data_IF_120661347798
#
_entry.id   IF_120661347798
#
_cell.length_a   1.000
_cell.length_b   1.000
_cell.length_c   1.000
_cell.angle_alpha   90.00
_cell.angle_beta   90.00
_cell.angle_gamma   90.00
#
_symmetry.space_group_name_H-M   'P 1'
#
loop_
_entity.id
_entity.type
_entity.pdbx_description
1 polymer ?
#
# COMPACT_ATOMS: atom_id res chain seq x y z
N UNK A 1 17.31 10.05 20.76
CA UNK A 1 16.73 8.39 21.21
C UNK A 1 16.58 7.98 19.45
N UNK A 2 15.96 6.86 19.86
CA UNK A 2 15.95 6.05 17.70
C UNK A 2 14.57 6.49 17.50
N UNK A 3 14.93 6.97 16.64
CA UNK A 3 13.20 7.24 15.27
C UNK A 3 12.41 6.19 15.47
N UNK A 4 10.84 5.97 15.66
CA UNK A 4 10.18 4.63 15.50
C UNK A 4 8.80 5.31 15.07
N UNK A 5 8.45 4.11 13.74
CA UNK A 5 7.59 4.31 12.92
C UNK A 5 6.60 3.63 14.36
N UNK A 6 5.46 3.85 14.96
CA UNK A 6 4.24 3.67 15.28
C UNK A 6 3.62 3.37 14.11
N UNK A 7 2.63 1.78 14.16
CA UNK A 7 1.68 1.07 13.16
C UNK A 7 0.69 0.58 13.95
N UNK A 8 -0.42 1.12 13.61
CA UNK A 8 -1.66 0.61 14.16
C UNK A 8 -2.75 -0.02 13.43
N UNK A 9 -3.06 -1.19 13.81
CA UNK A 9 -3.19 -2.26 12.72
C UNK A 9 -4.51 -2.85 13.34
N UNK A 10 -5.88 -3.82 12.60
CA UNK A 10 -6.68 -4.24 12.97
C UNK A 10 -7.64 -3.86 11.96
N UNK A 11 -8.97 -5.10 12.48
CA UNK A 11 -10.52 -4.97 11.54
C UNK A 11 -10.68 -3.73 11.30
N UNK A 12 -11.65 -3.41 10.17
CA UNK A 12 -12.65 -2.51 9.85
C UNK A 12 -13.49 -2.27 11.67
N UNK A 13 -13.87 -1.66 11.88
CA UNK A 13 -15.28 -0.85 13.05
C UNK A 13 -14.46 -1.20 14.39
N UNK A 14 -13.00 -1.89 14.53
CA UNK A 14 -12.60 -1.60 16.10
C UNK A 14 -12.16 -0.64 16.77
N UNK A 15 -12.49 0.36 15.92
CA UNK A 15 -11.85 1.82 16.67
C UNK A 15 -11.06 2.67 16.56
N UNK A 16 -9.84 1.82 15.04
CA UNK A 16 -8.58 2.15 15.53
C UNK A 16 -8.47 3.84 15.27
N UNK A 17 -9.92 4.39 14.58
CA UNK A 17 -9.19 5.59 13.76
C UNK A 17 -9.43 6.95 15.00
N UNK A 18 -9.92 6.76 16.13
CA UNK A 18 -10.17 7.03 17.20
C UNK A 18 -9.12 7.40 18.44
N UNK A 19 -8.56 5.99 18.17
CA UNK A 19 -7.09 5.70 19.05
C UNK A 19 -5.88 6.33 18.32
N UNK A 20 -5.90 6.31 17.09
CA UNK A 20 -4.95 6.78 16.74
C UNK A 20 -4.64 8.45 16.44
N UNK A 21 -6.34 9.22 16.56
CA UNK A 21 -5.94 10.58 16.91
C UNK A 21 -5.47 11.05 18.04
N UNK A 22 -6.21 9.97 19.21
CA UNK A 22 -5.51 10.64 20.95
C UNK A 22 -4.22 10.57 20.55
N UNK A 23 -3.48 9.04 20.07
CA UNK A 23 -1.99 8.54 20.00
C UNK A 23 -1.66 10.10 19.37
N UNK A 24 -2.08 10.68 18.30
CA UNK A 24 -1.25 11.49 17.69
C UNK A 24 -1.18 13.30 18.36
N UNK A 25 -2.28 12.92 18.82
CA UNK A 25 -2.37 14.25 20.42
C UNK A 25 -1.47 14.62 20.96
N UNK A 26 -1.29 12.97 21.58
CA UNK A 26 -0.44 13.02 22.85
C UNK A 26 1.07 13.48 22.55
N UNK A 27 1.51 12.72 21.47
CA UNK A 27 2.48 13.01 20.77
C UNK A 27 3.13 13.58 20.02
N UNK A 28 2.03 14.95 19.67
CA UNK A 28 2.20 15.80 18.81
C UNK A 28 2.84 15.41 17.39
N UNK A 29 2.06 14.68 16.52
CA UNK A 29 2.48 13.58 15.75
C UNK A 29 0.98 13.94 14.55
N UNK A 30 1.60 14.16 13.53
CA UNK A 30 0.50 14.24 12.38
C UNK A 30 0.44 12.09 11.73
N UNK A 31 -0.62 11.70 11.14
CA UNK A 31 -1.15 10.57 11.26
C UNK A 31 -0.72 10.22 9.64
N UNK A 32 0.04 9.35 9.19
CA UNK A 32 0.22 8.35 7.94
C UNK A 32 -0.85 7.61 7.84
N UNK A 33 -1.51 7.78 6.57
CA UNK A 33 -2.84 6.87 6.54
C UNK A 33 -2.17 6.22 5.46
N UNK A 34 -3.04 4.79 5.53
CA UNK A 34 -2.47 3.52 4.78
C UNK A 34 -3.02 3.18 4.68
N UNK A 35 -4.17 3.62 3.81
CA UNK A 35 -5.55 3.07 3.32
C UNK A 35 -5.73 3.57 1.49
N UNK A 36 -5.52 2.30 0.48
CA UNK A 36 -5.33 2.64 -0.92
C UNK A 36 -6.78 3.29 -1.18
N UNK A 37 -7.89 3.31 -0.90
CA UNK A 37 -8.79 4.37 -1.60
C UNK A 37 -8.98 5.60 -0.84
N UNK A 38 -9.13 5.73 0.44
CA UNK A 38 -8.94 7.24 1.22
C UNK A 38 -8.46 8.04 0.37
N UNK A 39 -6.73 8.14 -0.37
CA UNK A 39 -6.37 8.71 -0.73
C UNK A 39 -6.78 9.67 -1.82
N UNK A 40 -7.78 9.11 -2.64
CA UNK A 40 -8.72 9.52 -3.72
C UNK A 40 -9.78 10.26 -2.90
N UNK A 41 -9.35 11.58 -3.82
CA UNK A 41 -10.73 13.16 -3.63
C UNK A 41 -12.33 12.57 -3.56
N UNK A 42 -12.49 11.90 -4.93
CA UNK A 42 -13.67 11.32 -5.14
C UNK A 42 -14.24 10.34 -4.15
N UNK A 43 -13.58 9.91 -3.33
CA UNK A 43 -14.08 8.35 -2.39
C UNK A 43 -14.36 8.87 -1.18
N UNK A 44 -14.63 9.97 -0.60
CA UNK A 44 -14.42 10.44 1.14
C UNK A 44 -15.44 9.54 1.67
N UNK A 45 -16.59 9.21 1.21
CA UNK A 45 -17.47 8.79 2.15
C UNK A 45 -17.77 7.16 1.91
N UNK A 46 -17.69 6.05 0.92
CA UNK A 46 -17.41 5.02 0.87
C UNK A 46 -16.15 4.26 1.17
N UNK A 47 -15.25 5.04 1.70
CA UNK A 47 -14.14 4.34 2.32
C UNK A 47 -13.65 4.93 3.70
N UNK A 48 -14.86 5.16 4.19
CA UNK A 48 -14.59 6.03 5.64
C UNK A 48 -13.59 6.63 5.88
N UNK A 49 -13.26 8.07 5.02
CA UNK A 49 -12.21 8.66 5.33
C UNK A 49 -12.38 9.86 6.49
N UNK A 50 -11.05 10.14 6.74
CA UNK A 50 -11.21 11.03 8.17
C UNK A 50 -12.07 12.17 7.86
N UNK A 51 -13.13 12.90 8.81
CA UNK A 51 -14.04 14.18 8.46
C UNK A 51 -13.09 15.29 8.72
N UNK A 52 -13.78 16.29 8.27
CA UNK A 52 -13.32 17.15 8.34
C UNK A 52 -12.64 18.20 10.07
N UNK A 53 -13.56 17.45 10.78
CA UNK A 53 -13.88 17.79 12.09
C UNK A 53 -12.13 16.56 12.80
N UNK A 54 -11.90 15.61 12.32
CA UNK A 54 -10.61 14.36 12.78
C UNK A 54 -9.22 15.13 11.73
N UNK A 55 -9.63 15.71 10.86
CA UNK A 55 -8.37 16.06 10.08
C UNK A 55 -8.21 17.58 10.80
N UNK A 56 -9.19 18.23 11.23
CA UNK A 56 -8.60 19.83 12.29
C UNK A 56 -8.44 19.25 13.49
N UNK A 57 -8.23 17.70 14.46
CA UNK A 57 -7.93 17.37 15.19
C UNK A 57 -6.67 17.19 15.31
N UNK A 58 -6.36 16.68 14.30
CA UNK A 58 -4.54 16.04 13.93
C UNK A 58 -4.68 15.77 12.36
N UNK A 59 -3.40 16.24 11.71
CA UNK A 59 -3.43 16.38 10.35
C UNK A 59 -3.33 15.09 9.82
N UNK A 60 -3.86 14.79 8.74
CA UNK A 60 -3.57 13.24 7.81
C UNK A 60 -3.08 13.59 6.33
N UNK A 61 -1.68 13.07 6.84
CA UNK A 61 -1.18 12.29 5.26
C UNK A 61 -1.68 11.51 4.39
N UNK A 62 -1.86 11.90 2.99
CA UNK A 62 -2.02 10.47 1.96
C UNK A 62 -4.02 10.47 2.09
N UNK A 63 -4.43 11.79 2.59
CA UNK A 63 -6.06 11.74 2.62
C UNK A 63 -6.63 12.38 1.58
N UNK A 64 -7.12 12.26 0.45
CA UNK A 64 -7.72 13.02 -0.95
C UNK A 64 -6.69 13.69 -1.25
N UNK A 65 -5.85 13.52 -1.49
CA UNK A 65 -4.17 14.19 -2.01
C UNK A 65 -4.28 13.28 -3.75
N UNK A 66 -4.52 12.53 -4.18
CA UNK A 66 -4.90 11.96 -5.35
C UNK A 66 -6.28 12.32 -5.89
N UNK A 67 -6.30 11.81 -7.13
CA UNK A 67 -7.88 12.00 -8.11
C UNK A 67 -8.18 10.23 -9.10
N UNK A 68 -8.90 9.94 -8.96
CA UNK A 68 -9.13 8.78 -10.01
C UNK A 68 -8.14 8.42 -10.96
N UNK A 69 -8.02 9.72 -11.73
CA UNK A 69 -7.41 9.79 -13.27
C UNK A 69 -5.60 8.94 -12.65
N UNK A 70 -5.06 9.34 -11.42
CA UNK A 70 -3.85 9.30 -11.24
C UNK A 70 -3.50 7.98 -10.77
N UNK A 71 -2.58 7.61 -11.46
CA UNK A 71 -1.61 6.17 -11.26
C UNK A 71 -1.29 6.40 -10.19
N UNK A 72 -1.62 5.47 -8.85
CA UNK A 72 -0.96 5.55 -7.53
C UNK A 72 -0.60 4.25 -7.11
N UNK A 73 0.23 3.89 -7.03
CA UNK A 73 0.85 2.47 -6.56
C UNK A 73 1.25 2.09 -4.79
N UNK A 74 1.75 0.64 -4.29
CA UNK A 74 2.20 0.60 -3.40
C UNK A 74 3.66 0.79 -3.36
N UNK A 75 4.38 1.18 -4.41
CA UNK A 75 6.11 1.19 -4.23
C UNK A 75 5.92 2.71 -4.61
N UNK A 76 4.90 3.67 -5.19
CA UNK A 76 5.32 4.94 -4.74
C UNK A 76 4.62 5.28 -3.73
N UNK A 77 3.82 4.86 -2.88
CA UNK A 77 3.15 4.99 -1.59
C UNK A 77 4.56 4.75 -0.69
N UNK A 78 5.20 4.04 -0.73
CA UNK A 78 6.47 3.76 -0.17
C UNK A 78 7.44 4.61 0.17
N UNK A 79 7.64 4.83 -1.38
CA UNK A 79 8.82 6.24 -1.97
C UNK A 79 8.23 7.37 -1.28
N UNK A 80 7.00 7.96 -0.92
CA UNK A 80 6.51 9.04 -0.70
C UNK A 80 6.29 8.83 0.98
N UNK A 81 6.26 7.62 1.39
CA UNK A 81 5.95 7.86 3.10
C UNK A 81 7.61 8.13 3.28
N UNK A 82 8.50 7.46 2.52
CA UNK A 82 10.14 6.83 3.02
C UNK A 82 10.65 8.90 3.24
N UNK A 83 10.15 8.90 1.68
CA UNK A 83 10.83 10.96 1.88
C UNK A 83 9.73 11.76 3.36
N UNK A 84 8.66 11.17 3.54
CA UNK A 84 8.02 11.79 4.24
C UNK A 84 8.29 11.96 5.84
N UNK A 85 8.79 10.23 5.97
CA UNK A 85 9.40 10.17 7.47
C UNK A 85 10.75 10.57 7.35
N UNK A 86 11.87 10.43 6.32
CA UNK A 86 12.91 11.38 6.10
C UNK A 86 13.37 12.30 6.47
N UNK A 87 12.10 13.39 6.45
CA UNK A 87 11.89 14.79 6.29
C UNK A 87 11.74 14.88 8.28
N UNK A 88 10.41 14.24 8.30
CA UNK A 88 9.88 14.15 9.84
C UNK A 88 11.02 13.80 10.83
N UNK A 89 11.77 13.08 10.49
CA UNK A 89 12.76 12.42 11.51
C UNK A 89 14.36 13.23 11.44
N UNK A 90 14.38 14.29 10.33
CA UNK A 90 15.85 14.98 10.40
C UNK A 90 15.76 16.35 10.96
N UNK A 91 14.36 16.66 10.90
CA UNK A 91 13.79 17.58 11.59
C UNK A 91 14.65 18.02 13.13
N UNK A 92 15.53 18.77 13.37
CA UNK A 92 16.55 18.82 14.80
C UNK A 92 15.19 19.89 15.94
N UNK A 93 14.70 20.20 15.36
CA UNK A 93 13.47 21.15 15.71
C UNK A 93 12.59 20.17 16.75
N UNK A 94 12.04 18.92 15.57
CA UNK A 94 11.15 17.77 16.58
C UNK A 94 11.58 17.29 17.91
N UNK A 95 11.45 17.38 18.55
CA UNK A 95 11.28 16.49 20.24
C UNK A 95 10.92 15.28 19.89
N UNK A 96 10.22 14.24 18.99
CA UNK A 96 9.41 13.64 18.82
C UNK A 96 10.07 12.85 17.91
N UNK A 97 10.65 11.92 18.12
CA UNK A 97 11.41 10.66 17.71
C UNK A 97 10.43 9.79 16.85
N UNK A 98 9.07 10.11 16.73
CA UNK A 98 8.00 9.12 16.24
C UNK A 98 7.14 9.56 15.42
N UNK A 99 6.47 8.74 14.80
CA UNK A 99 5.55 9.06 13.33
C UNK A 99 4.65 7.79 13.74
N UNK A 100 3.53 8.16 13.20
CA UNK A 100 2.50 7.32 13.40
C UNK A 100 1.42 7.11 12.30
N UNK A 101 1.59 5.86 12.01
CA UNK A 101 0.89 5.04 11.01
C UNK A 101 -0.03 4.25 11.12
N UNK A 102 -1.51 4.38 9.89
CA UNK A 102 -2.52 3.81 10.39
C UNK A 102 -3.50 3.91 9.07
N UNK A 103 -4.21 2.35 8.67
CA UNK A 103 -4.86 2.69 7.49
C UNK A 103 -5.59 0.57 7.48
N UNK A 104 -6.35 0.97 6.29
CA UNK A 104 -6.70 -0.47 6.06
C UNK A 104 -6.03 -1.66 5.00
N UNK A 105 -5.00 -0.67 4.63
CA UNK A 105 -4.43 -1.33 3.29
C UNK A 105 -3.05 -1.76 3.81
N UNK A 106 -3.00 -3.34 3.89
CA UNK A 106 -1.77 -4.43 4.53
C UNK A 106 -0.80 -4.13 3.79
N UNK A 107 -0.92 -3.99 2.37
CA UNK A 107 0.04 -4.29 1.22
C UNK A 107 0.88 -2.57 1.53
N UNK A 108 -0.14 -1.45 1.58
CA UNK A 108 0.95 -0.11 1.42
C UNK A 108 1.65 -0.19 3.48
N UNK A 109 1.06 -0.73 4.09
CA UNK A 109 1.93 -1.25 5.46
C UNK A 109 3.26 -1.71 5.04
N UNK A 110 2.73 -2.55 4.83
CA UNK A 110 4.08 -3.86 4.16
C UNK A 110 4.92 -2.99 3.32
N UNK A 111 4.40 -2.58 2.53
CA UNK A 111 5.56 -1.60 1.78
C UNK A 111 6.15 -0.54 2.18
N UNK A 112 5.92 -0.12 3.28
CA UNK A 112 6.84 0.55 4.26
C UNK A 112 7.31 0.09 5.04
N UNK A 113 6.66 -0.65 6.06
CA UNK A 113 7.39 -1.65 6.89
C UNK A 113 8.77 -2.90 6.48
N UNK A 114 8.37 -3.57 5.12
CA UNK A 114 9.38 -4.44 5.05
C UNK A 114 9.84 -4.05 3.52
N UNK A 115 9.38 -3.18 3.23
CA UNK A 115 9.74 -2.87 1.22
C UNK A 115 8.66 -3.80 0.74
N UNK A 116 8.95 -3.39 -0.80
CA UNK A 116 8.12 -3.79 -1.97
C UNK A 116 9.47 -3.92 -2.76
N UNK A 117 9.01 -5.22 -3.82
CA UNK A 117 9.63 -5.47 -5.08
C UNK A 117 10.14 -4.35 -5.34
N UNK A 118 11.16 -4.52 -6.44
CA UNK A 118 11.48 -3.80 -7.29
C UNK A 118 11.20 -3.91 -9.01
N UNK A 119 9.40 -3.67 -9.04
CA UNK A 119 8.77 -4.36 -10.27
C UNK A 119 8.53 -2.88 -10.74
N UNK A 120 9.35 -3.45 -11.85
CA UNK A 120 8.74 -1.77 -12.95
C UNK A 120 7.47 -1.40 -13.27
N UNK A 121 7.70 -0.01 -13.28
CA UNK A 121 5.71 0.24 -13.48
C UNK A 121 5.93 0.08 -14.92
N UNK A 122 4.08 -1.16 -15.62
CA UNK A 122 3.73 -1.04 -16.73
C UNK A 122 3.51 0.40 -17.75
N UNK A 123 4.12 0.53 -18.73
CA UNK A 123 3.83 1.38 -19.81
C UNK A 123 2.05 0.67 -19.73
N UNK A 124 1.96 1.93 -20.33
CA UNK A 124 0.36 2.40 -20.77
C UNK A 124 0.35 1.66 -22.07
N UNK A 125 0.93 1.39 -23.11
CA UNK A 125 0.90 0.43 -24.47
C UNK A 125 0.71 -0.85 -24.32
N UNK A 126 1.35 -1.49 -23.31
CA UNK A 126 1.54 -2.74 -22.35
C UNK A 126 0.19 -3.12 -21.82
N UNK A 127 -0.27 -2.38 -21.20
CA UNK A 127 -1.39 -2.41 -20.61
C UNK A 127 -2.59 -2.26 -21.35
N UNK A 128 -2.63 -1.73 -22.24
CA UNK A 128 -3.77 -2.03 -23.65
C UNK A 128 -3.73 -2.95 -24.25
N UNK A 129 -2.52 -3.41 -24.76
CA UNK A 129 -2.41 -4.31 -25.61
C UNK A 129 -2.91 -5.66 -24.54
N UNK A 130 -2.32 -6.12 -23.06
CA UNK A 130 -2.76 -7.11 -22.25
C UNK A 130 -4.18 -7.13 -21.87
N UNK A 131 -4.67 -5.67 -22.00
CA UNK A 131 -6.41 -5.85 -21.67
C UNK A 131 -7.16 -6.40 -23.19
N UNK A 132 -6.36 -6.08 -24.52
CA UNK A 132 -7.43 -6.29 -25.67
C UNK A 132 -7.38 -7.88 -25.77
N UNK A 133 -5.68 -8.74 -25.37
CA UNK A 133 -5.74 -10.20 -24.90
C UNK A 133 -6.65 -10.80 -24.35
N UNK A 134 -6.74 -10.28 -23.20
CA UNK A 134 -7.67 -10.82 -22.37
C UNK A 134 -9.09 -10.59 -22.72
N UNK A 135 -9.42 -9.77 -23.45
CA UNK A 135 -10.60 -9.41 -24.20
C UNK A 135 -11.37 -10.50 -24.93
N UNK A 136 -9.95 -10.67 -26.10
CA UNK A 136 -10.10 -11.76 -27.07
C UNK A 136 -9.48 -12.88 -27.29
N UNK A 137 -8.78 -13.44 -26.50
CA UNK A 137 -8.35 -14.62 -26.25
C UNK A 137 -8.55 -15.36 -25.21
N UNK A 138 -9.16 -14.61 -24.15
CA UNK A 138 -9.70 -14.88 -23.13
C UNK A 138 -8.56 -15.41 -21.64
N UNK A 139 -8.78 -15.57 -20.77
CA UNK A 139 -8.12 -16.12 -19.37
C UNK A 139 -7.30 -17.66 -19.73
N UNK A 140 -7.48 -18.11 -20.27
CA UNK A 140 -6.86 -19.46 -20.63
C UNK A 140 -5.90 -19.62 -21.55
N UNK A 141 -6.13 -18.66 -22.62
CA UNK A 141 -5.17 -18.72 -23.53
C UNK A 141 -3.61 -17.99 -22.68
N UNK A 142 -4.05 -16.52 -21.75
CA UNK A 142 -3.26 -16.13 -21.10
C UNK A 142 -2.96 -16.97 -19.77
N UNK A 143 -2.89 -17.65 -19.40
CA UNK A 143 -2.52 -18.59 -18.09
C UNK A 143 -1.50 -19.77 -19.15
N UNK A 144 -2.25 -19.97 -20.38
CA UNK A 144 -1.21 -21.25 -21.09
C UNK A 144 0.34 -20.35 -21.51
N UNK A 145 0.13 -19.25 -22.06
CA UNK A 145 1.25 -18.30 -22.23
C UNK A 145 2.11 -17.89 -21.07
N UNK A 146 1.70 -17.81 -19.62
CA UNK A 146 2.32 -17.87 -18.54
C UNK A 146 2.96 -19.02 -17.75
N UNK A 147 2.65 -20.36 -18.34
CA UNK A 147 3.41 -20.97 -18.10
C UNK A 147 4.59 -21.44 -18.85
N UNK A 148 4.61 -20.84 -20.06
CA UNK A 148 5.81 -20.91 -20.70
C UNK A 148 6.59 -19.93 -20.51
N UNK A 149 6.50 -18.58 -20.14
CA UNK A 149 6.81 -17.56 -19.82
C UNK A 149 7.57 -17.77 -18.81
N UNK A 150 6.87 -17.79 -17.72
CA UNK A 150 6.93 -17.80 -16.12
C UNK A 150 6.59 -19.28 -15.85
N UNK A 151 6.84 -20.28 -15.51
CA UNK A 151 6.42 -21.83 -15.12
C UNK A 151 6.49 -21.57 -13.54
N UNK A 152 7.61 -20.67 -12.50
CA UNK A 152 7.56 -20.27 -11.65
C UNK A 152 6.22 -19.83 -10.66
N UNK A 153 6.03 -18.80 -11.44
CA UNK A 153 5.15 -18.25 -10.93
C UNK A 153 3.40 -18.93 -11.24
N UNK A 154 3.43 -19.22 -12.85
CA UNK A 154 2.15 -19.91 -13.06
C UNK A 154 2.19 -21.13 -12.07
N UNK A 155 3.18 -21.65 -11.09
CA UNK A 155 2.94 -22.85 -10.52
C UNK A 155 1.92 -22.14 -9.35
N UNK A 156 2.27 -21.17 -8.85
CA UNK A 156 1.70 -20.61 -7.23
C UNK A 156 0.97 -19.39 -7.93
N UNK A 157 0.29 -18.87 -8.88
CA UNK A 157 -0.54 -17.98 -9.21
C UNK A 157 -1.57 -18.09 -8.96
N UNK A 158 -3.13 -17.83 -8.41
CA UNK A 158 -4.09 -17.87 -8.42
C UNK A 158 -4.51 -17.19 -9.81
N UNK A 159 -4.99 -18.68 -10.71
CA UNK A 159 -4.98 -18.91 -12.19
C UNK A 159 -6.22 -18.47 -12.77
N UNK A 160 -6.85 -18.44 -11.64
CA UNK A 160 -8.92 -17.67 -11.82
C UNK A 160 -8.92 -16.27 -11.96
N UNK A 161 -7.98 -15.97 -11.22
CA UNK A 161 -8.00 -14.14 -11.37
C UNK A 161 -7.06 -13.47 -12.33
N UNK A 162 -7.97 -12.75 -13.58
CA UNK A 162 -7.48 -12.42 -14.21
C UNK A 162 -6.35 -11.08 -14.42
N UNK A 163 -6.60 -10.92 -13.29
CA UNK A 163 -5.97 -9.49 -12.71
C UNK A 163 -3.98 -10.06 -12.70
N UNK A 164 -3.76 -11.18 -11.84
CA UNK A 164 -2.98 -11.58 -11.58
C UNK A 164 -2.11 -12.03 -12.43
N UNK A 165 -2.72 -13.05 -13.41
CA UNK A 165 -2.07 -13.46 -14.62
C UNK A 165 -1.67 -12.47 -15.59
N UNK A 166 -2.63 -11.74 -15.75
CA UNK A 166 -2.02 -10.09 -16.69
C UNK A 166 -1.15 -9.34 -16.51
N UNK A 167 -1.18 -9.17 -15.08
CA UNK A 167 -0.04 -8.52 -14.45
C UNK A 167 1.23 -9.34 -14.68
N UNK A 168 1.37 -10.90 -13.87
CA UNK A 168 2.63 -11.11 -14.56
C UNK A 168 3.50 -11.43 -16.10
N UNK A 169 2.32 -11.31 -16.96
CA UNK A 169 2.39 -11.22 -18.60
C UNK A 169 2.82 -10.18 -19.04
N UNK A 170 2.55 -8.67 -18.46
CA UNK A 170 2.25 -7.49 -18.54
C UNK A 170 4.17 -7.17 -18.33
N UNK A 171 4.46 -8.13 -16.87
CA UNK A 171 5.84 -7.50 -16.51
C UNK A 171 6.63 -8.33 -17.80
N UNK A 172 6.30 -9.84 -18.00
CA UNK A 172 6.94 -10.35 -18.89
C UNK A 172 7.57 -9.86 -20.29
N UNK A 173 6.62 -9.46 -20.93
CA UNK A 173 6.25 -8.16 -21.64
C UNK A 173 7.14 -7.51 -22.19
N UNK A 174 7.21 -6.56 -21.08
CA UNK A 174 7.83 -5.80 -20.94
C UNK A 174 9.69 -5.91 -20.85
N UNK A 175 9.85 -6.31 -20.12
CA UNK A 175 11.14 -6.53 -19.73
C UNK A 175 11.80 -7.47 -20.18
N UNK A 176 10.86 -9.14 -21.09
CA UNK A 176 11.66 -9.77 -21.61
C UNK A 176 11.93 -10.85 -20.22
N UNK A 177 12.11 -10.80 -19.22
CA UNK A 177 12.66 -11.80 -18.01
C UNK A 177 10.99 -12.01 -17.31
N UNK A 178 11.49 -13.17 -16.71
CA UNK A 178 10.25 -13.79 -15.93
C UNK A 178 10.15 -12.74 -14.43
N UNK A 179 8.58 -12.63 -14.03
CA UNK A 179 7.86 -11.65 -13.10
C UNK A 179 8.35 -12.25 -12.14
N UNK A 180 8.53 -13.31 -11.97
CA UNK A 180 9.56 -14.38 -10.44
C UNK A 180 10.96 -13.79 -10.03
N UNK A 181 11.51 -13.60 -11.42
CA UNK A 181 12.68 -12.78 -11.03
C UNK A 181 12.77 -11.39 -10.42
N UNK A 182 11.61 -10.89 -10.14
CA UNK A 182 11.66 -9.39 -9.60
C UNK A 182 11.31 -9.41 -8.53
N UNK A 183 10.35 -11.06 -8.18
CA UNK A 183 10.01 -11.12 -6.78
C UNK A 183 11.20 -11.45 -5.62
N UNK A 184 11.53 -10.96 -5.38
CA UNK A 184 12.93 -11.59 -4.51
C UNK A 184 12.41 -11.60 -2.88
N UNK A 185 11.07 -11.13 -2.64
CA UNK A 185 10.30 -10.97 -1.22
C UNK A 185 11.73 -10.69 -0.47
N UNK A 186 12.19 -9.39 -0.46
CA UNK A 186 13.78 -9.00 0.58
C UNK A 186 13.12 -8.35 1.14
N UNK A 187 13.00 -8.14 2.67
CA UNK A 187 13.44 -7.30 3.46
C UNK A 187 14.23 -6.15 3.61
N UNK A 188 13.66 -4.75 3.40
CA UNK A 188 14.41 -4.01 3.21
C UNK A 188 14.39 -3.22 4.13
N UNK A 189 16.18 -3.23 4.77
CA UNK A 189 16.44 -2.43 6.40
C UNK A 189 15.89 -1.17 6.41
N UNK A 190 14.97 -0.29 7.18
CA UNK A 190 14.84 0.94 7.67
C UNK A 190 15.84 1.20 8.60
N UNK A 191 16.10 2.57 8.67
CA UNK A 191 16.48 3.53 9.01
C UNK A 191 16.16 3.69 10.46
N UNK A 192 14.92 3.10 10.80
CA UNK A 192 13.82 3.74 11.86
C UNK A 192 13.73 2.20 12.48
N UNK A 193 12.98 1.86 13.51
CA UNK A 193 12.65 1.18 14.31
C UNK A 193 10.97 0.90 14.28
N UNK A 194 10.37 0.17 13.90
CA UNK A 194 8.88 -0.40 13.64
C UNK A 194 8.46 -0.94 14.86
N UNK A 195 7.42 -0.48 15.53
CA UNK A 195 6.31 -0.86 16.54
C UNK A 195 4.95 -1.13 16.20
N UNK A 196 4.80 -2.10 15.37
CA UNK A 196 3.16 -2.45 15.23
C UNK A 196 2.49 -3.09 15.97
N UNK A 197 1.02 -2.25 16.48
CA UNK A 197 0.18 -2.51 17.56
C UNK A 197 -0.89 -3.06 16.70
N UNK A 198 -1.21 -4.35 16.93
CA UNK A 198 -3.15 -4.80 16.64
C UNK A 198 -4.04 -4.79 17.51
N UNK A 199 -4.84 -4.03 16.98
CA UNK A 199 -6.40 -3.89 18.00
C UNK A 199 -6.77 -5.02 17.46
N UNK A 200 -7.69 -5.64 18.59
CA UNK A 200 -8.55 -6.64 18.26
C UNK A 200 -10.15 -6.32 19.42
N UNK A 201 -11.28 -6.74 18.75
CA UNK A 201 -12.39 -6.88 19.70
C UNK A 201 -12.66 -8.63 19.20
N UNK A 202 -13.82 -8.79 19.85
CA UNK A 202 -14.73 -10.25 19.64
C UNK A 202 -16.08 -9.62 18.39
N UNK A 203 -16.22 -10.56 17.56
CA UNK A 203 -16.54 -9.89 16.09
C UNK A 203 -18.25 -9.36 16.67
N UNK A 204 -18.92 -9.95 17.99
CA UNK A 204 -20.25 -9.53 18.29
C UNK A 204 -20.17 -7.81 19.15
N UNK A 205 -18.98 -7.90 19.18
CA UNK A 205 -18.96 -5.96 19.64
C UNK A 205 -18.59 -5.07 18.73
N UNK A 206 -17.92 -5.83 17.22
CA UNK A 206 -17.70 -4.71 16.54
C UNK A 206 -18.61 -4.58 14.77
N UNK A 207 -20.35 -5.43 15.63
CA UNK A 207 -21.17 -5.13 14.50
C UNK A 207 -22.60 -5.29 15.55
#
# INVERSE_FOLDING_TARGET
MRNTLIVIVGPTGVGKSELCLDIAEHLGVPIINADSRQIFKELPIGTAAPTPEQQKRVYHYFVGNHTLDDYYSASLYEEDVMKLLQQMFSDDGHENHAALMSGGSMMYIDAVCKGIDDIPTIREDIREMMKQRLENEGLEALVAELKELDPEHWAIVDRNNPRRVVHALEICHQTGTTYTSFRTNSVKQRPFNILKIGLNRDREEMY
#
